data_IF_133476889621
#
_entry.id   IF_133476889621
#
_cell.length_a   1.000
_cell.length_b   1.000
_cell.length_c   1.000
_cell.angle_alpha   90.00
_cell.angle_beta   90.00
_cell.angle_gamma   90.00
#
_symmetry.space_group_name_H-M   'P 1'
#
loop_
_entity.id
_entity.type
_entity.pdbx_description
1 polymer ?
#
# COMPACT_ATOMS: atom_id res chain seq x y z
N UNK A 1 -24.70 -12.44 -32.60
CA UNK A 1 -23.50 -11.77 -32.14
C UNK A 1 -23.39 -12.48 -30.69
N UNK A 2 -22.76 -13.26 -30.16
CA UNK A 2 -22.49 -13.64 -28.62
C UNK A 2 -21.32 -12.88 -27.90
N UNK A 3 -21.88 -11.71 -27.12
CA UNK A 3 -21.04 -11.18 -26.37
C UNK A 3 -20.25 -11.78 -25.08
N UNK A 4 -19.49 -12.37 -25.61
CA UNK A 4 -18.46 -12.88 -24.66
C UNK A 4 -17.97 -12.24 -23.37
N UNK A 5 -19.36 -12.56 -22.35
CA UNK A 5 -18.77 -12.48 -20.93
C UNK A 5 -17.30 -12.39 -21.08
N UNK A 6 -16.66 -11.36 -20.86
CA UNK A 6 -15.30 -10.90 -20.40
C UNK A 6 -15.14 -11.37 -18.67
N UNK A 7 -14.52 -12.84 -18.48
CA UNK A 7 -14.20 -13.10 -17.12
C UNK A 7 -13.09 -12.52 -16.98
N UNK A 8 -13.19 -11.01 -16.21
CA UNK A 8 -12.24 -10.15 -15.98
C UNK A 8 -12.34 -10.76 -13.99
N UNK A 9 -11.57 -11.65 -14.04
CA UNK A 9 -11.80 -12.36 -12.36
C UNK A 9 -10.60 -11.37 -11.91
N UNK A 10 -10.80 -10.22 -11.50
CA UNK A 10 -9.76 -9.51 -10.71
C UNK A 10 -8.69 -8.66 -11.23
N UNK A 11 -9.60 -7.77 -12.21
CA UNK A 11 -7.87 -6.68 -12.25
C UNK A 11 -6.98 -6.61 -13.06
N UNK A 12 -7.16 -7.67 -14.62
CA UNK A 12 -6.07 -7.87 -15.26
C UNK A 12 -6.63 -7.51 -16.54
N UNK A 13 -7.23 -6.00 -16.54
CA UNK A 13 -7.06 -5.24 -18.23
C UNK A 13 -5.76 -5.06 -18.14
N UNK A 14 -5.15 -5.53 -19.47
CA UNK A 14 -3.83 -5.49 -19.86
C UNK A 14 -3.71 -3.47 -19.96
N UNK A 15 -4.63 -2.96 -20.08
CA UNK A 15 -4.45 -1.36 -20.26
C UNK A 15 -4.15 -0.77 -18.42
N UNK A 16 -4.06 -2.20 -18.06
CA UNK A 16 -3.54 -1.46 -16.35
C UNK A 16 -2.27 -1.81 -15.69
N UNK A 17 -1.85 -2.53 -16.50
CA UNK A 17 -0.65 -3.81 -16.15
C UNK A 17 0.48 -3.03 -15.41
N UNK A 18 0.85 -1.88 -15.91
CA UNK A 18 1.88 -1.48 -15.40
C UNK A 18 1.58 -0.80 -13.79
N UNK A 19 0.31 -0.39 -13.64
CA UNK A 19 -0.18 0.49 -12.48
C UNK A 19 -0.45 -0.89 -11.48
N UNK A 20 -0.67 -2.00 -11.79
CA UNK A 20 -0.55 -3.58 -11.04
C UNK A 20 0.43 -3.61 -10.75
N UNK A 21 1.67 -3.67 -11.67
CA UNK A 21 2.81 -4.12 -11.07
C UNK A 21 3.65 -3.00 -10.12
N UNK A 22 3.10 -1.74 -10.26
CA UNK A 22 4.06 -0.71 -9.50
C UNK A 22 3.51 -1.04 -7.83
N UNK A 23 2.53 -1.02 -8.28
CA UNK A 23 1.51 -1.07 -6.61
C UNK A 23 1.94 -2.45 -5.81
N UNK A 24 2.37 -3.72 -7.11
CA UNK A 24 2.68 -4.68 -6.18
C UNK A 24 4.31 -4.65 -5.88
N UNK A 25 4.90 -4.39 -6.84
CA UNK A 25 6.65 -3.30 -6.16
C UNK A 25 6.46 -3.01 -5.10
N UNK A 26 5.77 -1.92 -4.59
CA UNK A 26 5.93 -1.10 -3.86
C UNK A 26 5.16 -1.87 -2.47
N UNK A 27 3.99 -2.69 -2.76
CA UNK A 27 4.34 -3.67 -1.61
C UNK A 27 5.60 -5.03 -1.29
N UNK A 28 6.21 -5.38 -2.11
CA UNK A 28 6.96 -5.89 -1.85
C UNK A 28 8.56 -5.29 -1.13
N UNK A 29 8.60 -3.72 -1.21
CA UNK A 29 9.36 -3.10 -0.96
C UNK A 29 8.74 -2.85 0.67
N UNK A 30 7.70 -2.48 0.93
CA UNK A 30 7.17 -2.17 2.43
C UNK A 30 6.49 -3.42 3.02
N UNK A 31 7.46 -4.39 3.74
CA UNK A 31 6.30 -5.61 4.64
C UNK A 31 5.85 -4.53 5.41
N UNK A 32 4.02 -4.95 5.48
CA UNK A 32 3.15 -4.31 6.21
C UNK A 32 2.19 -3.47 5.96
N UNK A 33 2.78 -2.78 4.86
CA UNK A 33 1.41 -2.27 3.89
C UNK A 33 0.64 -3.05 3.14
N UNK A 34 -0.56 -2.82 3.10
CA UNK A 34 -1.31 -3.52 1.45
C UNK A 34 -1.19 -2.64 0.90
N UNK A 35 -1.00 -3.04 -0.70
CA UNK A 35 -0.98 -1.51 -1.52
C UNK A 35 -1.81 -2.23 -2.42
N UNK A 36 -2.63 -2.08 -3.24
CA UNK A 36 -3.17 -2.43 -4.73
C UNK A 36 -3.99 -0.90 -5.92
N UNK A 37 -4.13 -1.09 -6.92
CA UNK A 37 -4.66 -0.21 -8.19
C UNK A 37 -6.20 -0.49 -8.70
N UNK A 38 -7.07 0.37 -8.28
CA UNK A 38 -8.12 0.42 -8.36
C UNK A 38 -8.66 0.52 -9.55
N UNK A 39 -8.78 -0.02 -10.61
CA UNK A 39 -9.23 0.07 -11.94
C UNK A 39 -10.65 0.83 -12.69
N UNK A 40 -11.29 0.48 -12.23
CA UNK A 40 -12.84 1.83 -11.30
C UNK A 40 -12.30 3.27 -11.50
N UNK A 41 -11.15 3.63 -10.35
CA UNK A 41 -10.86 4.70 -10.03
C UNK A 41 -9.95 5.70 -10.70
N UNK A 42 -8.89 4.57 -10.86
CA UNK A 42 -7.69 4.66 -11.63
C UNK A 42 -6.63 5.21 -10.37
N UNK A 43 -7.19 4.86 -9.33
CA UNK A 43 -6.08 5.08 -8.15
C UNK A 43 -5.49 4.43 -7.49
N UNK A 44 -4.14 4.68 -6.89
CA UNK A 44 -3.46 3.67 -5.99
C UNK A 44 -4.09 3.80 -4.39
N UNK A 45 -4.18 2.74 -3.46
CA UNK A 45 -4.34 2.33 -2.31
C UNK A 45 -3.29 2.00 -1.60
N UNK A 46 -3.29 2.14 -0.44
CA UNK A 46 -2.72 2.05 0.59
C UNK A 46 -3.01 1.28 1.76
N UNK A 47 -3.13 0.80 2.57
CA UNK A 47 -3.70 0.35 3.88
C UNK A 47 -2.43 -0.20 4.86
N UNK A 48 -2.43 0.42 5.85
CA UNK A 48 -1.78 0.55 7.15
C UNK A 48 -2.34 0.71 8.37
N UNK A 49 -1.85 0.60 9.70
CA UNK A 49 -2.45 0.26 11.05
C UNK A 49 -2.70 1.52 11.57
N UNK A 50 -2.57 2.47 10.54
CA UNK A 50 -3.60 3.86 10.57
C UNK A 50 -4.60 4.32 10.11
N UNK A 51 -5.10 3.31 8.38
CA UNK A 51 -6.11 3.18 7.74
C UNK A 51 -5.78 3.33 6.72
N UNK A 52 -7.05 3.44 5.80
CA UNK A 52 -6.91 3.43 4.62
C UNK A 52 -5.98 4.74 3.63
N UNK A 53 -5.33 5.11 2.63
CA UNK A 53 -4.57 6.06 1.77
C UNK A 53 -4.94 5.58 0.32
N UNK A 54 -6.05 6.73 -0.34
CA UNK A 54 -5.86 6.84 -1.37
C UNK A 54 -5.00 7.76 -2.23
N UNK A 55 -4.67 7.39 -3.48
CA UNK A 55 -3.70 8.72 -4.21
C UNK A 55 -3.73 8.13 -5.77
N UNK A 56 -4.02 9.35 -6.40
CA UNK A 56 -4.13 8.92 -7.69
C UNK A 56 -2.71 8.98 -8.82
N UNK A 57 -1.73 8.79 -7.63
CA UNK A 57 -0.22 8.76 -8.34
C UNK A 57 0.40 7.67 -7.55
N UNK A 58 1.28 7.12 -8.10
CA UNK A 58 2.21 6.07 -7.53
C UNK A 58 3.40 6.40 -6.65
N UNK A 59 3.98 8.03 -7.20
CA UNK A 59 4.85 8.83 -6.88
C UNK A 59 4.26 8.70 -5.37
N UNK A 60 2.92 9.78 -4.86
CA UNK A 60 2.54 10.15 -3.88
C UNK A 60 2.22 9.14 -3.12
N UNK A 61 1.92 7.89 -3.08
CA UNK A 61 1.91 6.76 -2.42
C UNK A 61 3.04 6.29 -1.83
N UNK A 62 4.60 6.40 -2.47
CA UNK A 62 5.49 5.86 -2.83
C UNK A 62 6.18 7.27 -1.32
N UNK A 63 5.73 8.08 -1.67
CA UNK A 63 6.71 9.31 -0.49
C UNK A 63 5.60 8.91 0.80
N UNK A 64 4.54 8.30 0.69
CA UNK A 64 3.80 8.20 1.91
C UNK A 64 4.68 6.87 2.45
N UNK A 65 4.77 5.57 2.12
CA UNK A 65 4.81 4.43 2.18
C UNK A 65 6.29 4.62 2.60
N UNK A 66 7.32 5.55 2.27
CA UNK A 66 8.68 5.35 3.13
C UNK A 66 8.41 6.34 3.86
N UNK A 67 7.46 7.84 4.54
CA UNK A 67 7.15 8.24 5.55
C UNK A 67 6.83 7.38 6.93
N UNK A 68 5.73 6.78 6.72
CA UNK A 68 5.26 5.54 7.34
C UNK A 68 5.92 4.61 7.85
N UNK A 69 7.03 3.93 6.92
CA UNK A 69 8.51 3.16 7.45
C UNK A 69 9.45 3.64 8.26
N UNK A 70 9.84 4.91 8.09
CA UNK A 70 10.84 5.66 8.21
C UNK A 70 10.74 6.57 9.92
N UNK A 71 9.73 6.87 10.03
CA UNK A 71 9.18 7.92 11.09
C UNK A 71 9.60 7.16 12.15
N UNK A 72 10.36 7.76 13.06
CA UNK A 72 10.83 7.51 14.65
C UNK A 72 10.05 6.77 15.56
N UNK A 73 10.17 5.66 15.65
CA UNK A 73 8.90 4.59 16.30
C UNK A 73 9.47 5.10 17.82
N UNK A 74 8.35 6.12 18.54
CA UNK A 74 8.68 6.17 19.61
C UNK A 74 9.22 5.40 20.37
N UNK A 75 10.69 5.27 20.84
CA UNK A 75 11.17 4.12 21.64
C UNK A 75 10.29 4.34 23.03
N UNK A 76 9.29 3.17 23.17
CA UNK A 76 8.53 2.61 24.14
C UNK A 76 9.54 2.82 25.61
N UNK A 77 9.13 4.10 26.24
CA UNK A 77 10.48 4.47 27.74
C UNK A 77 10.27 2.99 28.28
N UNK A 78 11.81 2.75 28.16
CA UNK A 78 12.22 1.62 28.65
C UNK A 78 12.49 1.98 30.39
N UNK A 79 10.70 1.39 30.43
CA UNK A 79 11.00 1.26 32.23
C UNK A 79 12.12 1.19 32.77
N UNK A 80 13.03 2.16 33.25
CA UNK A 80 14.29 1.68 34.15
C UNK A 80 13.44 1.27 35.16
N UNK A 81 13.88 -0.37 35.69
CA UNK A 81 13.89 -0.66 37.03
C UNK A 81 14.39 0.13 38.01
N UNK A 82 13.47 1.18 38.81
CA UNK A 82 13.79 1.08 39.89
C UNK A 82 14.90 0.70 40.91
N UNK A 83 15.49 0.73 40.91
CA UNK A 83 16.80 0.58 41.62
C UNK A 83 16.57 0.30 43.83
N UNK A 84 16.16 -0.06 43.99
CA UNK A 84 15.75 -0.41 45.23
C UNK A 84 17.62 -0.48 45.67
N UNK A 85 17.93 0.22 46.62
CA UNK A 85 19.11 0.07 47.96
C UNK A 85 18.89 1.16 48.75
#
# INVERSE_FOLDING_TARGET
MPGGIVTARWGRTPRYAAEHTAAANLQAAHPGLIVWFGERSGHFYLMDTEGLHERDSIDALTLLAWWRTHRPRPRGSRSVPAMRS
#
